data_IF_111829808040
#
_entry.id   IF_111829808040
#
_cell.length_a   1.000
_cell.length_b   1.000
_cell.length_c   1.000
_cell.angle_alpha   90.00
_cell.angle_beta   90.00
_cell.angle_gamma   90.00
#
_symmetry.space_group_name_H-M   'P 1'
#
loop_
_entity.id
_entity.type
_entity.pdbx_description
1 polymer ?
#
# COMPACT_ATOMS: atom_id res chain seq x y z
N UNK A 1 -15.12 -7.58 -2.23
CA UNK A 1 -14.05 -6.97 -3.24
C UNK A 1 -12.85 -6.78 -2.17
N UNK A 2 -11.90 -6.38 -2.14
CA UNK A 2 -10.72 -6.28 -1.24
C UNK A 2 -9.35 -5.74 -2.15
N UNK A 3 -8.86 -4.90 -0.73
CA UNK A 3 -7.40 -4.66 -1.59
C UNK A 3 -6.42 -4.95 -0.69
N UNK A 4 -5.01 -5.63 -1.34
CA UNK A 4 -4.29 -5.92 -0.13
C UNK A 4 -2.47 -5.60 -1.00
N UNK A 5 -1.55 -5.29 -0.05
CA UNK A 5 -0.38 -5.00 -0.25
C UNK A 5 0.58 -6.21 0.12
N UNK A 6 0.91 -6.71 -0.52
CA UNK A 6 2.31 -7.93 -0.14
C UNK A 6 3.64 -7.63 -0.65
N UNK A 7 4.51 -7.84 0.07
CA UNK A 7 5.72 -7.56 0.21
C UNK A 7 6.56 -9.28 -0.44
N UNK A 8 7.54 -9.04 -1.17
CA UNK A 8 7.85 -10.20 -1.60
C UNK A 8 8.89 -10.30 -2.49
N UNK A 9 9.67 -11.12 -2.91
CA UNK A 9 11.03 -11.23 -3.25
C UNK A 9 11.08 -11.43 -4.77
N UNK A 10 12.23 -11.31 -5.93
CA UNK A 10 12.43 -11.89 -6.72
C UNK A 10 11.90 -13.28 -7.57
N UNK A 11 11.83 -14.17 -6.50
CA UNK A 11 11.64 -15.50 -6.98
C UNK A 11 10.08 -16.04 -6.39
N UNK A 12 9.67 -15.16 -5.99
CA UNK A 12 7.96 -14.63 -5.72
C UNK A 12 7.45 -14.06 -6.80
N UNK A 13 8.07 -12.95 -7.16
CA UNK A 13 7.73 -12.11 -8.73
C UNK A 13 7.52 -13.17 -9.05
N UNK A 14 8.45 -13.85 -9.68
CA UNK A 14 8.45 -14.88 -11.08
C UNK A 14 7.57 -15.88 -10.85
N UNK A 15 7.31 -16.32 -10.18
CA UNK A 15 5.80 -17.22 -9.44
C UNK A 15 4.32 -16.50 -9.54
N UNK A 16 4.74 -15.22 -9.26
CA UNK A 16 3.19 -14.54 -9.45
C UNK A 16 2.54 -13.77 -11.03
N UNK A 17 3.89 -14.26 -11.82
CA UNK A 17 3.49 -13.54 -13.10
C UNK A 17 2.91 -14.82 -13.54
N UNK A 18 3.03 -15.76 -13.25
CA UNK A 18 1.91 -17.87 -13.73
C UNK A 18 0.82 -16.87 -14.27
N UNK A 19 0.29 -17.00 -13.04
CA UNK A 19 -1.32 -16.70 -12.60
C UNK A 19 -1.60 -15.34 -12.56
N UNK A 20 -1.16 -14.46 -13.18
CA UNK A 20 -1.89 -12.66 -13.58
C UNK A 20 -2.60 -12.56 -14.99
N UNK A 21 -2.96 -14.03 -15.65
CA UNK A 21 -3.58 -14.09 -17.06
C UNK A 21 -5.50 -13.07 -17.06
N UNK A 22 -5.41 -12.62 -18.08
CA UNK A 22 -6.99 -12.16 -17.46
C UNK A 22 -7.15 -10.50 -16.21
N UNK A 23 -5.99 -10.31 -15.47
CA UNK A 23 -5.80 -9.38 -14.76
C UNK A 23 -5.37 -8.11 -15.47
N UNK A 24 -5.47 -6.82 -15.08
CA UNK A 24 -4.87 -5.58 -15.49
C UNK A 24 -3.76 -5.24 -14.76
N UNK A 25 -2.33 -5.58 -15.21
CA UNK A 25 -1.23 -5.49 -14.56
C UNK A 25 -0.12 -4.15 -14.91
N UNK A 26 -0.51 -3.54 -13.70
CA UNK A 26 0.72 -2.04 -13.26
C UNK A 26 1.91 -2.21 -13.51
N UNK A 27 2.92 -2.33 -13.67
CA UNK A 27 4.41 -2.61 -13.44
C UNK A 27 5.37 -1.14 -13.51
N UNK A 28 5.77 -1.39 -12.09
CA UNK A 28 6.21 0.38 -11.30
C UNK A 28 7.64 -0.52 -11.80
N UNK A 29 8.92 0.01 -12.77
CA UNK A 29 10.58 -0.36 -13.21
C UNK A 29 10.88 0.68 -12.15
N UNK A 30 11.55 0.62 -11.25
CA UNK A 30 12.85 1.03 -10.10
C UNK A 30 13.66 2.11 -10.93
N UNK A 31 14.34 1.09 -12.09
CA UNK A 31 14.89 2.18 -12.75
C UNK A 31 14.61 3.07 -13.78
N UNK A 32 13.48 3.55 -14.04
CA UNK A 32 12.59 4.31 -14.29
C UNK A 32 12.14 5.41 -13.51
N UNK A 33 11.86 5.17 -11.77
CA UNK A 33 11.48 5.91 -11.24
C UNK A 33 12.49 6.47 -9.94
N UNK A 34 12.79 7.84 -10.07
CA UNK A 34 13.99 8.35 -9.35
C UNK A 34 13.15 9.08 -8.27
N UNK A 35 12.29 9.61 -8.24
CA UNK A 35 11.19 10.44 -7.63
C UNK A 35 9.88 10.36 -7.37
N UNK A 36 9.00 11.32 -6.35
CA UNK A 36 7.48 11.31 -6.74
C UNK A 36 7.34 11.52 -7.55
N UNK A 37 7.43 12.27 -8.46
CA UNK A 37 6.74 12.68 -10.09
C UNK A 37 6.59 11.92 -11.20
N UNK A 38 8.22 10.74 -11.45
CA UNK A 38 8.12 9.77 -12.22
C UNK A 38 7.66 8.66 -11.53
N UNK A 39 7.08 8.68 -10.38
CA UNK A 39 5.95 7.29 -9.75
C UNK A 39 4.50 8.06 -10.21
N UNK A 40 4.26 9.18 -9.71
CA UNK A 40 2.80 9.40 -10.33
C UNK A 40 2.84 9.59 -11.55
N UNK A 41 4.15 9.79 -12.68
CA UNK A 41 3.28 9.54 -13.94
C UNK A 41 3.50 8.46 -14.42
N UNK A 42 4.03 7.53 -13.63
CA UNK A 42 3.56 5.64 -14.07
C UNK A 42 2.83 5.06 -13.78
N UNK A 43 2.35 5.66 -12.53
CA UNK A 43 0.64 5.44 -12.37
C UNK A 43 -0.40 5.69 -13.44
N UNK A 44 0.23 7.22 -13.91
CA UNK A 44 -1.15 8.19 -14.51
C UNK A 44 -1.00 7.83 -16.03
N UNK A 45 0.18 6.81 -16.30
CA UNK A 45 0.25 6.74 -17.99
C UNK A 45 -0.88 5.49 -17.75
N UNK A 46 -1.24 5.35 -16.68
CA UNK A 46 -1.72 3.60 -16.83
C UNK A 46 -3.47 3.63 -16.67
N UNK A 47 -3.66 5.11 -15.63
CA UNK A 47 -5.50 4.91 -15.38
C UNK A 47 -5.84 6.37 -16.02
N UNK A 48 -4.85 7.73 -16.58
CA UNK A 48 -5.73 8.40 -16.64
C UNK A 48 -5.81 7.88 -18.69
N UNK A 49 -6.67 7.28 -18.89
CA UNK A 49 -7.31 6.64 -20.24
C UNK A 49 -8.54 7.48 -20.57
N UNK A 50 -9.12 8.30 -19.90
CA UNK A 50 -10.23 8.90 -20.26
C UNK A 50 -10.75 10.19 -20.31
N UNK A 51 -9.85 10.78 -19.46
CA UNK A 51 -10.11 12.62 -19.18
C UNK A 51 -8.69 12.98 -19.60
N UNK A 52 -7.58 12.68 -19.38
CA UNK A 52 -6.27 13.29 -19.91
C UNK A 52 -6.21 14.31 -19.07
N UNK A 53 -6.32 14.03 -17.64
CA UNK A 53 -5.88 14.91 -16.63
C UNK A 53 -4.41 15.22 -16.57
N UNK A 54 -3.50 14.49 -17.25
CA UNK A 54 -1.83 14.62 -17.13
C UNK A 54 -1.55 15.96 -18.10
N UNK A 55 -2.66 15.87 -19.14
CA UNK A 55 -1.99 17.31 -20.00
C UNK A 55 -3.16 18.14 -19.62
N UNK A 56 -3.85 18.09 -18.82
CA UNK A 56 -4.72 19.38 -18.67
C UNK A 56 -4.55 20.32 -17.13
N UNK A 57 -3.61 19.39 -16.29
CA UNK A 57 -3.40 20.07 -15.01
C UNK A 57 -2.10 19.20 -14.48
N UNK A 58 -1.86 18.47 -15.09
CA UNK A 58 -0.15 18.31 -15.06
C UNK A 58 0.04 16.57 -13.73
N UNK A 59 0.80 16.16 -12.93
CA UNK A 59 1.25 15.03 -12.47
C UNK A 59 1.42 15.32 -11.24
N UNK A 60 0.39 16.15 -10.61
CA UNK A 60 0.43 16.65 -8.82
C UNK A 60 -0.56 15.55 -8.18
N UNK A 61 -0.31 16.26 -6.83
CA UNK A 61 -1.71 14.98 -5.78
C UNK A 61 -2.67 15.00 -6.21
N UNK A 62 -3.15 16.24 -6.97
CA UNK A 62 -4.87 16.36 -7.36
C UNK A 62 -5.19 15.70 -8.42
N UNK A 63 -4.21 15.72 -8.99
CA UNK A 63 -4.12 15.14 -10.82
C UNK A 63 -4.48 13.74 -10.52
N UNK A 64 -3.35 13.37 -9.57
CA UNK A 64 -3.27 11.88 -9.31
C UNK A 64 -4.73 11.29 -8.63
N UNK A 65 -5.06 12.35 -7.75
CA UNK A 65 -6.18 12.11 -6.81
C UNK A 65 -7.35 11.53 -7.78
N UNK A 66 -7.63 12.93 -8.80
CA UNK A 66 -9.11 12.89 -9.43
C UNK A 66 -9.00 11.82 -10.43
N UNK A 67 -7.85 11.76 -10.87
CA UNK A 67 -7.67 10.62 -11.85
C UNK A 67 -8.13 8.97 -11.39
N UNK A 68 -7.40 8.84 -9.95
CA UNK A 68 -7.77 7.62 -9.39
C UNK A 68 -9.07 7.01 -8.99
N UNK A 69 -10.08 8.34 -8.96
CA UNK A 69 -11.18 8.34 -8.20
C UNK A 69 -11.73 7.70 -8.93
N UNK A 70 -11.76 8.15 -10.30
CA UNK A 70 -12.74 7.81 -12.07
C UNK A 70 -12.66 6.95 -12.22
N UNK A 71 -12.48 5.72 -11.37
CA UNK A 71 -12.30 4.51 -10.99
C UNK A 71 -13.63 3.48 -11.73
N UNK A 72 -14.31 3.97 -11.56
CA UNK A 72 -15.74 3.21 -12.20
C UNK A 72 -15.56 3.55 -13.65
N UNK A 73 -15.17 4.68 -14.27
CA UNK A 73 -15.44 5.10 -15.62
C UNK A 73 -13.88 3.88 -16.06
N UNK A 74 -13.16 3.64 -15.85
CA UNK A 74 -11.89 2.96 -16.12
C UNK A 74 -12.32 1.13 -16.20
N UNK A 75 -13.40 1.00 -14.97
CA UNK A 75 -13.28 -0.45 -15.13
C UNK A 75 -14.58 -0.48 -16.04
N UNK A 76 -15.59 0.46 -15.82
CA UNK A 76 -16.20 -0.13 -17.26
C UNK A 76 -15.37 -0.01 -18.62
N UNK A 77 -14.54 0.87 -18.76
CA UNK A 77 -14.38 0.66 -20.18
C UNK A 77 -12.85 -0.54 -20.28
N UNK A 78 -11.93 -0.94 -19.16
CA UNK A 78 -11.17 -1.68 -19.69
C UNK A 78 -11.96 -3.51 -19.28
N UNK A 79 -12.71 -3.58 -18.40
CA UNK A 79 -13.68 -4.58 -17.87
C UNK A 79 -15.06 -4.93 -18.29
N UNK A 80 -15.52 -3.92 -18.77
CA UNK A 80 -17.53 -4.04 -18.80
C UNK A 80 -17.91 -4.15 -17.38
N UNK A 81 -18.71 -5.53 -17.72
CA UNK A 81 -19.40 -5.63 -16.78
C UNK A 81 -18.67 -6.59 -15.71
N UNK A 82 -17.81 -7.26 -16.29
CA UNK A 82 -16.53 -8.08 -15.61
C UNK A 82 -16.40 -7.65 -14.44
N UNK A 83 -16.06 -8.69 -13.57
CA UNK A 83 -14.92 -8.58 -12.48
C UNK A 83 -13.51 -7.87 -12.77
N UNK A 84 -13.12 -6.69 -12.25
CA UNK A 84 -12.56 -5.94 -12.24
C UNK A 84 -10.86 -5.94 -10.87
N UNK A 85 -9.63 -6.73 -11.43
CA UNK A 85 -8.91 -7.72 -11.04
C UNK A 85 -7.81 -6.94 -11.39
N UNK A 86 -7.31 -5.69 -10.48
CA UNK A 86 -5.89 -5.07 -10.79
C UNK A 86 -4.72 -5.69 -9.93
N UNK A 87 -3.08 -5.63 -10.34
CA UNK A 87 -2.47 -6.32 -9.73
C UNK A 87 -1.52 -4.54 -9.91
N UNK A 88 -0.76 -4.40 -8.80
CA UNK A 88 0.43 -3.55 -9.34
C UNK A 88 1.52 -3.90 -8.76
N UNK A 89 2.46 -4.18 -9.17
CA UNK A 89 4.02 -5.12 -9.23
C UNK A 89 4.65 -3.59 -8.80
N UNK A 90 5.21 -3.54 -7.91
CA UNK A 90 6.39 -2.39 -7.86
C UNK A 90 7.77 -2.84 -7.16
N UNK A 91 8.70 -2.65 -8.28
CA UNK A 91 9.94 -3.14 -7.99
C UNK A 91 10.97 -2.47 -7.67
N UNK A 92 11.08 -2.45 -5.92
CA UNK A 92 12.18 -1.55 -5.13
C UNK A 92 13.20 -2.22 -5.48
N UNK A 93 13.52 -3.01 -5.25
CA UNK A 93 14.62 -3.70 -6.00
C UNK A 93 16.01 -3.07 -6.48
N UNK A 94 16.07 -2.24 -7.19
CA UNK A 94 16.85 -0.47 -7.73
C UNK A 94 16.16 0.40 -7.17
N UNK A 95 15.49 0.39 -6.30
CA UNK A 95 14.58 2.05 -6.19
C UNK A 95 16.15 2.92 -5.60
N UNK A 96 15.93 4.18 -6.83
CA UNK A 96 16.99 5.04 -5.91
C UNK A 96 16.25 6.59 -5.87
N UNK A 97 15.91 6.45 -4.33
CA UNK A 97 14.98 7.73 -4.47
C UNK A 97 14.85 8.30 -2.92
N UNK A 98 14.89 9.24 -2.93
CA UNK A 98 14.89 9.99 -1.25
C UNK A 98 13.75 8.74 -0.37
N UNK A 99 14.41 9.34 0.94
CA UNK A 99 13.45 8.26 2.23
C UNK A 99 11.79 8.79 2.06
N UNK A 100 11.85 10.34 2.21
CA UNK A 100 10.36 11.12 1.92
C UNK A 100 9.63 10.49 0.46
N UNK A 101 10.30 10.32 -0.47
CA UNK A 101 10.04 10.22 -1.88
C UNK A 101 9.18 8.93 -1.85
N UNK A 102 10.10 7.85 -1.04
CA UNK A 102 10.06 6.31 -0.95
C UNK A 102 8.18 6.20 -0.18
N UNK A 103 8.70 7.53 0.61
CA UNK A 103 7.41 7.36 2.18
C UNK A 103 6.10 7.39 1.18
N UNK A 104 6.14 8.56 0.70
CA UNK A 104 5.15 9.27 -0.42
C UNK A 104 4.62 8.31 -1.41
N UNK A 105 5.41 7.71 -2.23
CA UNK A 105 5.15 6.38 -2.88
C UNK A 105 4.26 5.27 -2.44
N UNK A 106 4.50 5.01 -1.28
CA UNK A 106 4.03 4.13 -0.32
C UNK A 106 2.66 4.54 0.12
N UNK A 107 2.32 5.86 0.43
CA UNK A 107 0.70 6.19 1.12
C UNK A 107 0.32 6.54 -0.16
N UNK A 108 0.84 7.03 -1.52
CA UNK A 108 -0.36 7.00 -2.51
C UNK A 108 -1.03 5.08 -3.02
N UNK A 109 -0.23 3.97 -2.78
CA UNK A 109 -0.60 3.08 -2.84
C UNK A 109 -1.70 2.41 -1.81
N UNK A 110 -1.16 3.41 -0.74
CA UNK A 110 -2.48 3.02 0.20
C UNK A 110 -3.48 3.72 -0.16
N UNK A 111 -3.36 4.87 -0.41
CA UNK A 111 -4.60 5.74 -1.61
C UNK A 111 -5.60 5.20 -2.42
N UNK A 112 -4.89 4.63 -3.22
CA UNK A 112 -5.49 3.36 -4.01
C UNK A 112 -5.95 2.40 -3.88
N UNK A 113 -5.37 1.78 -2.56
CA UNK A 113 -6.26 0.56 -2.37
C UNK A 113 -7.50 1.20 -1.20
N UNK A 114 -7.49 2.53 -0.71
CA UNK A 114 -8.65 3.36 -0.37
C UNK A 114 -9.78 3.58 -1.67
N UNK A 115 -9.32 4.43 -2.71
CA UNK A 115 -10.15 5.07 -3.73
C UNK A 115 -10.75 3.75 -4.37
N UNK A 116 -9.99 2.58 -4.42
CA UNK A 116 -10.44 1.77 -5.46
C UNK A 116 -11.32 0.58 -5.00
N UNK A 117 -11.51 -0.04 -3.61
CA UNK A 117 -12.04 -0.84 -2.84
C UNK A 117 -13.19 -1.36 -3.04
N UNK A 118 -13.59 -0.76 -3.20
CA UNK A 118 -15.49 -0.74 -3.67
C UNK A 118 -15.71 -0.98 -4.83
N UNK A 119 -14.65 -1.21 -5.54
CA UNK A 119 -14.62 -1.00 -7.18
C UNK A 119 -13.85 -1.82 -7.82
N UNK A 120 -12.85 -2.31 -7.24
CA UNK A 120 -11.97 -3.01 -7.98
C UNK A 120 -10.95 -4.30 -6.63
N UNK A 121 -10.70 -5.51 -7.24
CA UNK A 121 -9.93 -6.23 -6.71
C UNK A 121 -8.55 -5.56 -6.42
N UNK A 122 -8.09 -4.94 -5.82
CA UNK A 122 -6.74 -4.40 -6.04
C UNK A 122 -5.52 -5.12 -5.25
N UNK A 123 -4.65 -5.78 -5.79
CA UNK A 123 -3.13 -6.28 -5.32
C UNK A 123 -2.16 -5.71 -5.33
N UNK A 124 -1.47 -5.34 -4.65
CA UNK A 124 0.00 -4.44 -4.87
C UNK A 124 0.96 -5.30 -4.43
N UNK A 125 2.21 -5.24 -5.35
CA UNK A 125 3.35 -6.19 -4.62
C UNK A 125 4.50 -4.94 -4.73
N UNK A 126 4.99 -5.51 -3.59
CA UNK A 126 6.30 -4.46 -3.00
C UNK A 126 7.64 -5.24 -3.49
N UNK A 127 8.52 -5.95 -4.08
CA UNK A 127 9.62 -6.16 -4.77
C UNK A 127 10.98 -6.08 -4.17
N UNK A 128 11.63 -6.37 -3.26
CA UNK A 128 13.01 -6.41 -2.62
C UNK A 128 13.93 -7.55 -2.75
N UNK A 129 15.06 -6.92 -3.35
CA UNK A 129 16.17 -8.13 -3.39
C UNK A 129 17.02 -8.38 -1.98
N UNK A 130 16.88 -7.33 -1.51
CA UNK A 130 18.04 -7.68 -0.44
C UNK A 130 17.25 -8.03 1.27
N UNK A 131 16.44 -9.15 1.09
CA UNK A 131 15.82 -9.59 2.23
C UNK A 131 17.08 -10.82 2.60
N UNK A 132 17.44 -10.18 3.93
CA UNK A 132 18.10 -11.44 4.61
C UNK A 132 17.52 -12.99 5.16
N UNK A 133 15.95 -12.52 5.34
CA UNK A 133 15.21 -13.96 4.99
C UNK A 133 14.20 -13.34 4.50
N UNK A 134 13.31 -15.04 3.82
CA UNK A 134 11.86 -15.03 3.10
C UNK A 134 11.14 -14.51 4.37
N UNK A 135 10.34 -14.03 3.93
CA UNK A 135 8.56 -13.77 4.87
C UNK A 135 7.68 -13.04 4.25
N UNK A 136 6.81 -13.58 4.29
CA UNK A 136 5.60 -12.55 3.53
C UNK A 136 4.68 -12.07 4.08
N UNK A 137 5.01 -10.85 4.18
CA UNK A 137 4.52 -9.63 4.85
C UNK A 137 3.25 -9.08 4.16
N UNK A 138 2.21 -8.65 4.59
CA UNK A 138 0.68 -8.61 3.94
C UNK A 138 0.03 -7.40 4.87
N UNK A 139 0.01 -6.08 3.91
CA UNK A 139 -0.82 -4.75 4.57
C UNK A 139 -2.23 -5.21 3.79
N UNK A 140 -3.74 -4.95 4.20
CA UNK A 140 -4.60 -5.49 3.88
C UNK A 140 -5.50 -4.08 3.99
N UNK A 141 -6.86 -3.77 3.54
CA UNK A 141 -7.57 -2.87 3.42
C UNK A 141 -8.77 -4.21 4.29
N UNK A 142 -9.48 -3.79 5.37
CA UNK A 142 -10.49 -4.18 5.50
C UNK A 142 -11.52 -3.14 5.99
N UNK A 143 -12.66 -3.79 5.75
CA UNK A 143 -13.48 -2.63 5.97
C UNK A 143 -14.82 -3.45 7.41
N UNK A 144 -13.78 -4.27 8.11
CA UNK A 144 -14.53 -4.97 8.99
C UNK A 144 -15.00 -3.57 10.48
N UNK A 145 -16.02 -4.03 10.85
CA UNK A 145 -16.69 -2.88 11.87
C UNK A 145 -15.63 -3.42 13.68
N UNK A 146 -15.22 -2.29 14.41
CA UNK A 146 -14.33 -2.40 15.36
C UNK A 146 -15.22 -3.81 16.35
N UNK A 147 -15.96 -3.85 16.65
CA UNK A 147 -16.73 -4.88 17.30
C UNK A 147 -16.36 -6.33 16.88
N UNK A 148 -16.66 -6.74 15.60
CA UNK A 148 -16.95 -7.72 15.02
C UNK A 148 -15.07 -8.21 14.75
N UNK A 149 -14.38 -7.45 14.90
CA UNK A 149 -12.32 -8.05 15.11
C UNK A 149 -12.21 -7.99 16.19
N UNK A 150 -12.70 -7.54 17.36
CA UNK A 150 -11.51 -8.02 19.08
C UNK A 150 -12.38 -9.43 19.35
N UNK A 151 -12.93 -10.43 19.04
CA UNK A 151 -12.87 -11.68 19.45
C UNK A 151 -12.44 -13.15 18.77
N UNK A 152 -12.01 -13.18 17.78
CA UNK A 152 -11.69 -13.88 16.51
C UNK A 152 -9.91 -13.92 16.54
N UNK A 153 -9.30 -13.74 17.87
CA UNK A 153 -8.21 -14.03 18.12
C UNK A 153 -7.60 -15.52 19.22
N UNK A 154 -7.21 -15.74 17.92
CA UNK A 154 -6.24 -17.64 18.22
C UNK A 154 -5.22 -17.40 19.02
N UNK A 155 -5.56 -18.64 19.60
CA UNK A 155 -4.10 -18.32 20.40
C UNK A 155 -2.81 -18.72 19.61
N UNK A 156 -1.61 -18.07 20.24
CA UNK A 156 -0.72 -18.11 19.00
C UNK A 156 0.18 -16.40 18.01
N UNK A 157 -1.39 -15.51 18.40
CA UNK A 157 -0.63 -14.22 17.76
C UNK A 157 -0.63 -13.03 18.40
N UNK A 158 0.27 -12.07 18.27
CA UNK A 158 -0.07 -10.58 19.20
C UNK A 158 -0.77 -9.57 18.14
N UNK A 159 -1.34 -9.77 19.04
CA UNK A 159 -2.51 -8.01 17.82
C UNK A 159 -1.91 -6.54 18.35
N UNK A 160 -1.89 -5.74 17.96
CA UNK A 160 -1.89 -4.52 18.65
C UNK A 160 -2.97 -3.90 17.60
N UNK A 161 -3.69 -2.84 18.19
CA UNK A 161 -4.78 -2.02 17.64
C UNK A 161 -4.42 -0.83 17.75
N UNK A 162 -4.12 0.05 16.68
CA UNK A 162 -3.66 1.72 16.80
C UNK A 162 -4.96 2.38 16.00
N UNK A 163 -5.25 3.81 17.34
CA UNK A 163 -6.21 4.51 16.08
C UNK A 163 -5.18 5.29 15.73
N UNK A 164 -5.00 5.91 14.38
CA UNK A 164 -4.47 7.07 13.93
C UNK A 164 -4.92 8.43 13.66
N UNK A 165 -4.42 9.21 14.67
CA UNK A 165 -5.01 10.95 14.88
C UNK A 165 -4.79 11.43 13.40
N UNK A 166 -6.36 12.75 13.30
CA UNK A 166 -5.67 13.71 12.59
C UNK A 166 -4.99 14.55 13.18
N UNK A 167 -4.25 15.13 11.84
CA UNK A 167 -2.66 15.77 12.24
C UNK A 167 -1.33 14.93 13.70
N UNK A 168 -1.21 13.78 13.09
CA UNK A 168 -0.74 13.07 14.14
C UNK A 168 0.77 13.51 13.25
N UNK A 169 2.04 14.12 14.24
CA UNK A 169 3.04 13.50 13.59
C UNK A 169 4.13 11.91 13.56
N UNK A 170 5.24 12.01 12.59
CA UNK A 170 5.42 10.99 12.27
C UNK A 170 5.65 10.05 13.84
N UNK A 171 6.93 11.31 14.32
CA UNK A 171 8.04 11.19 15.80
C UNK A 171 6.84 10.62 16.56
N UNK A 172 5.33 10.65 16.52
CA UNK A 172 4.90 10.45 17.59
C UNK A 172 4.11 9.15 16.84
N UNK A 173 3.78 9.01 15.81
CA UNK A 173 3.70 7.20 15.66
C UNK A 173 4.57 6.67 15.91
N UNK A 174 5.85 7.09 15.42
CA UNK A 174 6.97 6.05 16.01
C UNK A 174 7.16 5.74 17.20
N UNK A 175 7.36 6.74 17.78
CA UNK A 175 7.45 6.48 19.64
C UNK A 175 6.09 5.66 20.25
N UNK A 176 5.10 5.48 19.58
CA UNK A 176 4.05 5.04 19.85
C UNK A 176 4.17 3.25 19.49
N UNK A 177 4.47 3.03 18.17
CA UNK A 177 4.84 1.74 17.59
C UNK A 177 5.70 0.92 18.16
N UNK A 178 7.32 1.89 18.79
CA UNK A 178 8.33 1.24 18.95
C UNK A 178 8.13 0.76 20.22
N UNK A 179 7.46 1.39 21.47
CA UNK A 179 6.85 1.52 22.82
C UNK A 179 6.30 -0.18 23.14
N UNK A 180 4.87 0.17 21.56
CA UNK A 180 3.68 -0.91 22.22
C UNK A 180 4.26 -2.30 21.24
N UNK A 181 4.71 -2.36 20.53
CA UNK A 181 5.32 -3.36 19.82
C UNK A 181 6.54 -4.15 19.98
N UNK A 182 6.78 -5.01 20.78
CA UNK A 182 7.85 -5.75 21.35
C UNK A 182 7.29 -7.27 20.64
N UNK A 183 8.63 -6.98 19.46
CA UNK A 183 8.61 -7.90 18.65
C UNK A 183 9.90 -9.37 19.14
N UNK A 184 8.76 -9.93 20.06
CA UNK A 184 9.47 -10.93 20.36
C UNK A 184 9.54 -12.42 19.69
N UNK A 185 9.79 -13.97 20.14
CA UNK A 185 9.70 -15.19 19.45
C UNK A 185 8.17 -15.66 18.97
N UNK A 186 7.24 -14.45 19.30
CA UNK A 186 6.25 -15.54 18.45
C UNK A 186 5.92 -16.09 17.11
N UNK A 187 5.05 -16.12 16.67
CA UNK A 187 5.04 -16.94 14.93
C UNK A 187 4.53 -15.60 14.20
N UNK A 188 3.47 -15.22 14.35
CA UNK A 188 2.72 -14.02 13.87
C UNK A 188 2.39 -12.77 14.80
N UNK A 189 2.50 -11.61 13.93
CA UNK A 189 1.79 -10.19 14.41
C UNK A 189 0.73 -9.77 13.70
N UNK A 190 0.18 -9.23 14.67
CA UNK A 190 -1.18 -8.32 13.54
C UNK A 190 -1.44 -7.19 14.12
N UNK A 191 -0.89 -6.04 13.14
CA UNK A 191 -1.14 -4.31 13.43
C UNK A 191 -2.54 -4.40 12.65
N UNK A 192 -3.38 -3.68 13.22
CA UNK A 192 -4.63 -3.32 13.22
C UNK A 192 -5.06 -1.36 13.40
N UNK A 193 -4.60 -1.00 12.33
CA UNK A 193 -4.90 1.03 12.11
C UNK A 193 -6.23 1.02 11.94
N UNK A 194 -6.92 1.69 12.80
CA UNK A 194 -8.02 2.09 12.56
C UNK A 194 -8.32 3.53 12.67
N UNK A 195 -8.93 4.37 11.67
CA UNK A 195 -9.14 5.59 10.56
C UNK A 195 -7.88 5.90 9.80
N UNK A 196 -7.90 4.79 9.29
CA UNK A 196 -6.71 4.61 8.02
C UNK A 196 -7.01 6.22 7.04
N UNK A 197 -8.37 6.38 7.05
CA UNK A 197 -8.47 7.57 5.99
C UNK A 197 -7.38 8.69 6.48
N UNK A 198 -7.03 8.82 7.67
CA UNK A 198 -6.11 9.86 8.00
C UNK A 198 -4.67 9.67 7.97
N UNK A 199 -4.46 8.39 7.20
CA UNK A 199 -3.11 8.30 6.69
C UNK A 199 -3.15 8.66 5.00
N UNK A 200 -4.25 8.64 4.83
CA UNK A 200 -4.64 8.88 3.59
C UNK A 200 -4.83 10.72 3.03
N UNK A 201 -5.57 11.78 4.05
CA UNK A 201 -6.17 12.91 4.41
C UNK A 201 -5.68 13.54 5.36
N UNK A 202 -6.00 12.93 6.08
CA UNK A 202 -6.29 13.60 7.62
C UNK A 202 -4.51 13.84 8.14
N UNK A 203 -3.59 13.58 7.79
CA UNK A 203 -2.42 14.12 8.17
C UNK A 203 -1.38 14.76 6.66
N UNK A 204 -0.47 15.48 7.43
CA UNK A 204 0.16 16.15 6.00
C UNK A 204 0.88 15.05 5.33
N UNK A 205 0.97 15.47 4.08
CA UNK A 205 1.55 13.95 3.16
C UNK A 205 3.04 13.68 3.37
N UNK A 206 3.60 14.43 3.79
CA UNK A 206 5.39 14.31 4.08
C UNK A 206 5.23 13.37 5.70
N UNK A 207 4.20 13.90 6.50
CA UNK A 207 4.19 13.33 7.86
C UNK A 207 3.99 11.76 7.45
N UNK A 208 3.18 11.70 6.71
CA UNK A 208 1.83 10.18 6.27
C UNK A 208 3.18 9.29 5.63
N UNK A 209 3.92 10.26 4.84
CA UNK A 209 4.95 9.37 4.15
C UNK A 209 5.99 8.66 5.11
N UNK A 210 6.73 9.63 5.72
CA UNK A 210 7.40 9.30 6.80
C UNK A 210 6.87 7.78 7.89
N UNK A 211 5.55 7.96 8.13
CA UNK A 211 4.75 6.84 8.81
C UNK A 211 4.75 5.61 8.35
N UNK A 212 4.12 6.11 6.41
CA UNK A 212 4.37 4.99 5.52
C UNK A 212 5.71 4.07 5.15
N UNK A 213 6.38 4.57 5.79
CA UNK A 213 8.48 4.63 5.25
C UNK A 213 8.45 3.86 6.65
N UNK A 214 8.68 4.53 7.58
CA UNK A 214 8.45 3.21 8.53
C UNK A 214 7.90 2.17 9.06
N UNK A 215 6.68 1.79 8.42
CA UNK A 215 5.70 0.62 8.50
C UNK A 215 6.33 -0.10 7.61
N UNK A 216 6.80 0.34 6.42
CA UNK A 216 7.30 -0.70 5.37
C UNK A 216 8.68 -0.96 5.49
N UNK A 217 9.65 -0.46 5.63
CA UNK A 217 11.12 -0.01 5.14
C UNK A 217 11.65 -0.66 6.85
N UNK A 218 11.31 0.38 7.70
CA UNK A 218 12.10 -0.10 8.94
C UNK A 218 11.22 -1.53 10.01
N UNK A 219 9.91 -1.63 9.89
CA UNK A 219 9.21 -2.24 10.33
C UNK A 219 9.11 -4.28 9.51
N UNK A 220 8.57 -3.84 8.40
CA UNK A 220 8.15 -5.09 7.66
C UNK A 220 9.50 -5.63 7.26
N UNK A 221 10.36 -4.29 6.48
CA UNK A 221 11.22 -4.83 5.80
C UNK A 221 12.83 -5.71 7.02
N UNK A 222 13.29 -4.30 7.85
CA UNK A 222 14.21 -4.13 8.52
C UNK A 222 14.83 -4.94 9.50
N UNK A 223 12.95 -4.87 10.55
CA UNK A 223 12.53 -5.96 11.57
C UNK A 223 12.35 -7.54 11.16
N UNK A 224 12.36 -7.63 9.64
CA UNK A 224 12.56 -9.03 9.06
C UNK A 224 11.60 -9.84 9.65
N UNK A 225 10.00 -9.24 9.82
CA UNK A 225 8.59 -10.01 10.81
C UNK A 225 7.87 -10.13 9.72
N UNK A 226 7.35 -11.57 9.69
CA UNK A 226 5.99 -11.35 9.17
C UNK A 226 5.06 -11.01 10.13
N UNK A 227 4.22 -9.69 9.49
CA UNK A 227 2.99 -9.23 9.98
C UNK A 227 2.27 -9.07 9.14
N UNK A 228 0.66 -9.44 9.21
CA UNK A 228 -0.10 -9.19 9.13
C UNK A 228 -0.78 -7.06 9.04
N UNK A 229 -1.14 -6.43 8.09
CA UNK A 229 -1.63 -4.87 9.07
C UNK A 229 -2.62 -4.86 8.15
N UNK A 230 -3.62 -4.70 9.13
CA UNK A 230 -4.98 -3.95 8.54
C UNK A 230 -5.35 -2.73 8.60
N UNK A 231 -5.82 -2.15 7.64
CA UNK A 231 -5.73 -0.61 7.61
C UNK A 231 -7.17 -0.77 7.52
N UNK A 232 -7.99 -0.20 8.71
CA UNK A 232 -9.89 0.01 8.64
C UNK A 232 -9.73 1.50 8.77
N UNK A 233 -10.62 1.93 7.07
CA UNK A 233 -10.84 3.06 6.75
C UNK A 233 -12.00 3.59 7.19
#
# INVERSE_FOLDING_TARGET
>A
MGSSLTIINQEQQKKLYKNLEGKWVIELDSEKIKNINDFCIAIMDEIDIIYDYKHLYGYDWYSFRDAAMESEHIVKKLFGDKEANVVIIYDNSKLIMSEIDRGISYQYLIALMQWWSNKLNLEIYLVFDNMTKIFNSKIIRDDMSNEDKIFKLEENKNIFIMDLKQNELADEFIKRIDKNINFSNKKEYVLIFNNSYNFVQGIDYQEAGLMANKLIEDILLKKNKKIKIYLLF
#
